data_IF_018829476430
#
_entry.id   IF_018829476430
#
_cell.length_a   1.000
_cell.length_b   1.000
_cell.length_c   1.000
_cell.angle_alpha   90.00
_cell.angle_beta   90.00
_cell.angle_gamma   90.00
#
_symmetry.space_group_name_H-M   'P 1'
#
loop_
_entity.id
_entity.type
_entity.pdbx_description
1 polymer ?
#
# COMPACT_ATOMS: atom_id res chain seq x y z
N UNK A 1 -12.68 39.78 -21.12
CA UNK A 1 -11.40 40.06 -20.56
C UNK A 1 -10.71 38.50 -21.19
N UNK A 2 -10.20 39.01 -21.88
CA UNK A 2 -8.85 38.16 -22.26
C UNK A 2 -8.02 37.06 -21.25
N UNK A 3 -8.62 35.76 -21.07
CA UNK A 3 -7.41 34.87 -20.51
C UNK A 3 -5.81 35.16 -21.20
N UNK A 4 -4.89 35.20 -20.33
CA UNK A 4 -3.38 34.95 -20.77
C UNK A 4 -3.23 33.88 -21.39
N UNK A 5 -2.80 33.51 -22.35
CA UNK A 5 -2.75 32.40 -23.07
C UNK A 5 -1.10 32.51 -22.68
N UNK A 6 -1.62 31.13 -21.54
CA UNK A 6 -0.08 30.67 -21.23
C UNK A 6 0.35 29.46 -21.81
N UNK A 7 1.27 29.40 -21.69
CA UNK A 7 2.44 28.49 -22.62
C UNK A 7 3.05 27.45 -22.15
N UNK A 8 3.35 26.26 -21.83
CA UNK A 8 4.49 25.49 -21.44
C UNK A 8 5.42 24.95 -22.04
N UNK A 9 6.64 25.04 -21.54
CA UNK A 9 7.68 24.90 -21.97
C UNK A 9 8.34 23.99 -21.01
N UNK A 10 8.29 22.48 -21.23
CA UNK A 10 9.06 21.09 -20.86
C UNK A 10 10.53 21.54 -21.03
N UNK A 11 11.33 21.47 -20.39
CA UNK A 11 13.03 21.19 -20.18
C UNK A 11 13.18 19.72 -19.93
N UNK A 12 14.19 19.18 -21.07
CA UNK A 12 14.46 18.16 -21.08
C UNK A 12 16.30 17.87 -20.22
N UNK A 13 16.73 16.91 -19.88
CA UNK A 13 17.99 17.12 -19.45
C UNK A 13 18.74 16.84 -20.21
N UNK A 14 18.62 16.39 -21.84
CA UNK A 14 19.42 16.45 -23.09
C UNK A 14 19.37 17.76 -23.38
N UNK A 15 18.64 18.83 -22.97
CA UNK A 15 18.80 20.27 -23.57
C UNK A 15 17.28 20.23 -24.73
N UNK A 16 16.90 18.86 -24.65
CA UNK A 16 15.66 19.14 -25.70
C UNK A 16 14.56 19.99 -24.92
N UNK A 17 13.85 20.80 -25.46
CA UNK A 17 12.14 21.39 -25.42
C UNK A 17 11.68 21.58 -26.25
N UNK A 18 10.11 21.04 -25.04
CA UNK A 18 8.80 21.25 -25.75
C UNK A 18 8.05 21.84 -25.28
N UNK A 19 7.24 22.50 -26.20
CA UNK A 19 5.85 23.69 -25.99
C UNK A 19 5.08 22.72 -26.71
N UNK A 20 3.67 23.39 -25.20
CA UNK A 20 2.09 22.90 -25.06
C UNK A 20 1.65 24.23 -24.83
N UNK A 21 0.73 24.54 -25.44
CA UNK A 21 -0.81 25.02 -25.36
C UNK A 21 -0.84 24.57 -23.57
N UNK A 22 -1.88 25.59 -22.86
CA UNK A 22 -2.80 24.98 -22.02
C UNK A 22 -3.24 23.52 -22.28
N UNK A 23 -4.47 23.63 -23.13
CA UNK A 23 -4.98 22.74 -23.84
C UNK A 23 -4.48 21.19 -24.16
N UNK A 24 -3.27 21.61 -25.07
CA UNK A 24 -2.39 20.42 -25.34
C UNK A 24 -1.89 19.66 -23.92
N UNK A 25 -1.46 20.46 -23.47
CA UNK A 25 -0.27 20.03 -21.77
C UNK A 25 -1.69 19.38 -21.06
N UNK A 26 -3.08 19.77 -20.72
CA UNK A 26 -4.44 19.06 -20.49
C UNK A 26 -5.18 17.45 -20.63
N UNK A 27 -4.23 17.98 -22.62
CA UNK A 27 -4.68 16.48 -23.12
C UNK A 27 -3.26 15.43 -22.75
N UNK A 28 -2.09 16.15 -22.31
CA UNK A 28 -0.94 14.83 -21.86
C UNK A 28 -1.39 14.49 -20.39
N UNK A 29 -2.54 15.41 -19.44
CA UNK A 29 -2.58 14.94 -18.06
C UNK A 29 -1.94 16.26 -17.26
N UNK A 30 -1.38 17.25 -18.22
CA UNK A 30 -0.82 18.27 -17.07
C UNK A 30 -1.97 19.38 -16.71
N UNK A 31 -1.80 19.93 -15.90
CA UNK A 31 -3.18 20.99 -15.33
C UNK A 31 -2.59 22.23 -14.87
N UNK A 32 -2.45 23.47 -15.52
CA UNK A 32 -2.07 24.52 -15.03
C UNK A 32 -3.50 25.37 -14.87
N UNK A 33 -3.84 26.16 -13.19
CA UNK A 33 -4.52 26.98 -12.55
C UNK A 33 -3.66 28.01 -12.20
N UNK A 34 -4.23 29.62 -12.76
CA UNK A 34 -3.21 30.24 -12.30
C UNK A 34 -4.47 31.53 -11.88
N UNK A 35 -4.19 32.33 -10.86
CA UNK A 35 -4.94 33.67 -10.31
C UNK A 35 -3.60 34.56 -9.99
N UNK A 36 -4.06 35.80 -9.82
CA UNK A 36 -3.14 36.70 -10.18
C UNK A 36 -2.17 36.91 -8.51
N UNK A 37 -2.56 35.75 -7.89
CA UNK A 37 -1.21 35.44 -6.49
C UNK A 37 -0.70 34.12 -6.64
N UNK A 38 -1.06 33.33 -7.74
CA UNK A 38 -0.89 31.90 -6.92
C UNK A 38 -0.53 31.10 -8.47
N UNK A 39 0.21 30.28 -8.76
CA UNK A 39 -0.07 29.54 -10.13
C UNK A 39 0.76 28.17 -9.92
N UNK A 40 -0.74 26.91 -10.45
CA UNK A 40 -0.47 25.42 -9.97
C UNK A 40 -0.35 24.87 -11.11
N UNK A 41 0.75 24.01 -11.04
CA UNK A 41 1.02 23.14 -11.88
C UNK A 41 0.92 22.09 -11.10
N UNK A 42 0.32 20.92 -12.27
CA UNK A 42 0.25 19.46 -11.89
C UNK A 42 0.58 18.61 -12.61
N UNK A 43 0.94 17.54 -12.03
CA UNK A 43 1.76 16.82 -13.04
C UNK A 43 0.78 15.20 -12.50
N UNK A 44 0.96 14.00 -13.52
CA UNK A 44 0.91 12.46 -12.87
C UNK A 44 1.99 12.11 -13.06
N UNK A 45 2.27 11.11 -12.38
CA UNK A 45 3.25 10.08 -12.47
C UNK A 45 3.62 9.60 -14.12
N UNK A 46 4.75 9.49 -13.90
CA UNK A 46 5.35 8.74 -15.21
C UNK A 46 4.74 9.22 -16.86
N UNK A 47 4.88 10.42 -17.19
CA UNK A 47 4.68 11.51 -17.98
C UNK A 47 5.62 11.38 -19.20
N UNK A 48 5.83 11.64 -19.96
CA UNK A 48 7.02 11.47 -21.25
C UNK A 48 7.77 12.66 -20.79
N UNK A 49 7.27 14.15 -20.48
CA UNK A 49 8.36 14.57 -20.02
C UNK A 49 8.66 14.93 -18.78
N UNK A 50 8.86 13.72 -18.46
CA UNK A 50 9.25 13.30 -16.68
C UNK A 50 10.29 12.65 -16.69
N UNK A 51 11.52 12.99 -15.83
CA UNK A 51 12.50 12.63 -16.12
C UNK A 51 12.77 11.42 -14.92
N UNK A 52 13.87 10.63 -14.97
CA UNK A 52 14.05 9.18 -13.51
C UNK A 52 15.42 10.15 -13.67
N UNK A 53 15.82 10.34 -12.32
CA UNK A 53 17.63 10.81 -12.01
C UNK A 53 17.36 10.09 -10.07
N UNK A 54 18.92 10.00 -10.21
CA UNK A 54 19.14 9.55 -8.98
C UNK A 54 20.18 10.25 -8.07
N UNK A 55 19.01 10.50 -6.87
CA UNK A 55 19.48 11.83 -6.11
C UNK A 55 20.16 10.91 -4.77
N UNK A 56 21.41 11.11 -4.34
CA UNK A 56 21.84 10.33 -3.33
C UNK A 56 21.39 8.62 -3.11
N UNK A 57 21.27 7.84 -3.65
CA UNK A 57 21.14 6.83 -4.79
C UNK A 57 19.39 6.07 -4.24
N UNK A 58 18.88 7.25 -4.29
CA UNK A 58 17.10 7.29 -4.30
C UNK A 58 16.31 7.77 -5.66
N UNK A 59 15.70 7.04 -6.33
CA UNK A 59 15.48 7.52 -7.97
C UNK A 59 14.14 8.32 -7.70
N UNK A 60 14.27 9.64 -8.19
CA UNK A 60 13.60 10.76 -7.86
C UNK A 60 13.19 10.81 -9.59
N UNK A 61 11.47 11.28 -9.80
CA UNK A 61 11.16 11.37 -10.97
C UNK A 61 11.17 13.05 -10.59
N UNK A 62 11.57 13.73 -11.96
CA UNK A 62 11.55 15.32 -11.58
C UNK A 62 10.95 15.93 -13.37
N UNK A 63 10.34 16.84 -13.12
CA UNK A 63 9.23 17.41 -14.07
C UNK A 63 9.64 19.23 -14.09
N UNK A 64 10.24 19.29 -15.27
CA UNK A 64 10.57 20.47 -15.21
C UNK A 64 10.36 21.61 -16.13
N UNK A 65 9.79 22.70 -15.46
CA UNK A 65 8.81 23.70 -16.46
C UNK A 65 8.15 24.89 -16.33
N UNK A 66 8.95 25.73 -17.75
CA UNK A 66 9.02 27.26 -17.75
C UNK A 66 7.74 27.28 -18.14
N UNK A 67 6.35 28.22 -17.31
CA UNK A 67 5.21 28.74 -17.40
C UNK A 67 5.42 30.28 -18.21
N UNK A 68 5.13 30.33 -19.31
CA UNK A 68 5.47 31.43 -20.09
C UNK A 68 3.97 32.59 -20.62
N UNK A 69 3.97 33.75 -20.54
CA UNK A 69 2.70 34.52 -20.75
C UNK A 69 3.26 35.83 -20.90
N UNK A 70 2.54 36.23 -22.10
CA UNK A 70 2.56 37.58 -22.62
C UNK A 70 1.27 38.40 -22.46
N UNK A 71 1.00 39.35 -21.67
CA UNK A 71 0.29 40.13 -21.87
C UNK A 71 0.53 41.85 -22.51
N UNK A 72 0.28 42.17 -23.43
CA UNK A 72 0.52 43.54 -24.03
C UNK A 72 2.06 43.81 -24.20
N UNK A 73 2.76 44.48 -23.20
CA UNK A 73 4.02 44.69 -22.97
C UNK A 73 4.97 43.89 -21.85
N UNK A 74 3.93 43.33 -21.13
CA UNK A 74 4.27 42.60 -19.91
C UNK A 74 4.56 41.34 -20.68
N UNK A 75 5.38 40.40 -19.73
CA UNK A 75 6.07 39.33 -19.51
C UNK A 75 6.43 38.64 -18.55
N UNK A 76 5.94 37.58 -18.42
CA UNK A 76 6.03 36.87 -16.84
C UNK A 76 6.70 35.28 -17.39
N UNK A 77 7.41 34.94 -16.63
CA UNK A 77 7.91 33.52 -16.76
C UNK A 77 8.29 32.82 -15.22
N UNK A 78 7.72 31.93 -15.23
CA UNK A 78 7.62 31.16 -13.87
C UNK A 78 8.82 29.99 -14.39
N UNK A 79 9.39 29.95 -13.91
CA UNK A 79 10.59 28.35 -13.53
C UNK A 79 9.54 27.16 -12.64
N UNK A 80 9.02 26.24 -12.83
CA UNK A 80 8.77 25.12 -12.08
C UNK A 80 9.24 23.90 -11.83
N UNK A 81 9.97 23.48 -11.25
CA UNK A 81 10.08 22.41 -11.20
C UNK A 81 9.57 21.30 -10.00
N UNK A 82 9.13 20.60 -10.50
CA UNK A 82 8.79 18.75 -9.44
C UNK A 82 9.65 17.96 -9.30
N UNK A 83 9.74 17.49 -8.20
CA UNK A 83 10.48 16.24 -7.67
C UNK A 83 10.29 15.62 -6.86
N UNK A 84 9.64 14.31 -6.79
CA UNK A 84 9.47 13.71 -6.04
C UNK A 84 10.16 11.56 -6.24
N UNK A 85 10.49 11.45 -4.58
CA UNK A 85 10.51 10.37 -5.23
C UNK A 85 10.29 9.06 -5.40
N UNK A 86 10.56 7.75 -6.27
CA UNK A 86 9.22 6.79 -7.45
C UNK A 86 9.46 5.71 -5.82
N UNK A 87 10.06 5.45 -5.10
CA UNK A 87 10.61 4.01 -3.90
C UNK A 87 9.17 4.40 -3.46
N UNK A 88 9.05 2.91 -3.70
CA UNK A 88 7.55 2.33 -2.97
C UNK A 88 7.77 2.19 -1.10
N UNK A 89 9.07 2.42 -0.87
CA UNK A 89 9.49 1.98 0.57
C UNK A 89 9.67 0.01 0.40
N UNK A 90 9.98 -0.01 1.86
CA UNK A 90 10.70 -1.58 2.03
C UNK A 90 9.80 -1.97 3.01
N UNK A 91 10.07 -3.00 3.82
CA UNK A 91 9.64 -3.59 5.42
C UNK A 91 11.17 -4.64 5.38
N UNK A 92 11.38 -4.65 6.67
CA UNK A 92 12.31 -4.91 6.74
C UNK A 92 11.98 -6.11 7.67
N UNK A 93 10.65 -6.48 8.32
CA UNK A 93 10.38 -7.31 8.96
C UNK A 93 9.73 -7.48 10.55
N UNK A 94 9.94 -5.78 10.80
CA UNK A 94 9.47 -5.24 11.75
C UNK A 94 8.99 -3.39 11.61
N UNK A 95 9.71 -2.76 10.85
CA UNK A 95 9.05 -1.37 10.26
C UNK A 95 9.22 -1.41 8.76
N UNK A 96 8.32 -0.72 8.64
CA UNK A 96 8.16 0.14 7.36
C UNK A 96 9.40 1.32 6.75
N UNK A 97 9.93 1.01 5.45
CA UNK A 97 11.47 2.24 5.70
C UNK A 97 10.79 2.61 4.43
N UNK A 98 11.27 4.55 4.75
CA UNK A 98 10.97 4.91 3.22
C UNK A 98 12.45 6.20 3.35
N UNK A 99 13.60 5.96 2.42
CA UNK A 99 14.13 6.86 2.44
C UNK A 99 13.83 7.94 1.17
N UNK A 100 14.57 8.88 2.01
CA UNK A 100 14.94 10.40 0.86
C UNK A 100 16.19 11.34 0.87
N UNK A 101 16.07 11.89 0.12
CA UNK A 101 17.70 12.38 0.17
C UNK A 101 17.52 13.72 0.99
N UNK A 102 18.35 14.25 1.61
CA UNK A 102 18.76 14.76 2.73
C UNK A 102 18.41 16.50 1.81
N UNK A 103 19.12 16.81 1.21
CA UNK A 103 19.31 17.64 -0.35
C UNK A 103 18.72 17.16 -1.64
N UNK A 104 17.12 17.37 -1.40
CA UNK A 104 16.51 17.18 -3.15
C UNK A 104 17.41 18.43 -4.22
N UNK A 105 18.25 17.63 -4.43
CA UNK A 105 19.09 18.52 -6.03
C UNK A 105 18.21 19.38 -7.08
N UNK A 106 17.36 18.19 -7.69
CA UNK A 106 16.17 18.75 -8.33
C UNK A 106 15.47 19.70 -8.23
N UNK A 107 15.80 20.28 -7.08
CA UNK A 107 15.12 21.20 -6.65
C UNK A 107 15.78 22.70 -6.27
N UNK A 108 17.06 22.02 -6.39
CA UNK A 108 18.40 23.27 -5.76
C UNK A 108 18.72 24.04 -8.07
N UNK A 109 18.94 24.61 -7.81
CA UNK A 109 19.05 25.09 -9.05
C UNK A 109 21.05 25.47 -8.64
N UNK A 110 21.46 25.06 -9.97
CA UNK A 110 23.20 25.72 -10.17
C UNK A 110 23.46 26.59 -9.82
N UNK A 111 24.58 26.64 -9.00
CA UNK A 111 24.65 28.02 -7.94
C UNK A 111 23.75 28.45 -6.99
N UNK A 112 22.88 27.52 -6.91
CA UNK A 112 21.70 28.25 -5.43
C UNK A 112 22.30 27.50 -4.12
N UNK A 113 22.51 27.93 -3.27
CA UNK A 113 22.89 27.74 -2.19
C UNK A 113 21.55 27.13 -1.49
N UNK A 114 21.86 26.03 -0.54
CA UNK A 114 20.50 25.59 0.24
C UNK A 114 20.73 25.81 2.03
N UNK A 115 19.73 25.84 2.55
CA UNK A 115 19.59 25.88 3.97
C UNK A 115 18.08 25.41 4.59
N UNK A 116 18.40 23.91 5.50
CA UNK A 116 17.11 23.44 5.67
C UNK A 116 16.81 24.23 6.95
N UNK A 117 15.68 24.10 7.01
CA UNK A 117 14.70 24.88 7.97
C UNK A 117 14.05 23.55 9.15
N UNK A 118 14.03 23.20 8.43
CA UNK A 118 13.00 21.96 9.44
C UNK A 118 12.73 20.69 8.66
N UNK A 119 12.40 19.72 9.20
CA UNK A 119 11.91 18.20 9.00
C UNK A 119 10.83 17.88 10.08
N UNK A 120 9.50 17.61 9.14
CA UNK A 120 8.19 17.42 9.85
C UNK A 120 8.00 16.05 9.15
N UNK A 121 7.19 15.14 10.22
CA UNK A 121 6.27 13.82 9.50
C UNK A 121 4.91 14.40 9.95
N UNK A 122 3.86 13.28 8.68
CA UNK A 122 2.42 13.00 9.28
C UNK A 122 2.53 12.05 8.93
N UNK A 123 1.02 11.38 9.49
CA UNK A 123 0.28 10.47 9.34
C UNK A 123 -1.16 10.69 8.98
N UNK A 124 -1.81 10.03 7.90
CA UNK A 124 -2.91 10.29 7.32
C UNK A 124 -2.97 12.07 6.76
N UNK A 125 -2.13 12.24 6.56
CA UNK A 125 -2.01 14.08 5.27
C UNK A 125 -2.54 15.03 7.51
N UNK A 126 -1.96 14.91 8.04
CA UNK A 126 -1.97 15.68 9.24
C UNK A 126 -0.48 15.28 9.93
N UNK A 127 0.38 16.98 9.53
CA UNK A 127 1.57 17.08 10.93
C UNK A 127 1.76 16.52 11.68
N UNK A 128 2.54 15.50 12.91
CA UNK A 128 2.77 15.04 13.78
C UNK A 128 3.44 16.07 14.51
N UNK A 129 3.33 16.62 15.88
CA UNK A 129 4.39 17.47 16.48
C UNK A 129 5.90 16.09 17.17
N UNK A 130 6.30 16.07 17.21
CA UNK A 130 7.92 15.08 17.73
C UNK A 130 7.83 14.05 18.67
N UNK A 131 6.80 14.95 19.62
CA UNK A 131 7.03 14.26 20.72
C UNK A 131 5.57 12.72 20.33
N UNK A 132 4.95 12.82 19.50
CA UNK A 132 3.51 12.09 19.35
C UNK A 132 3.94 11.42 18.62
N UNK A 133 4.71 11.70 17.32
CA UNK A 133 6.11 10.60 16.22
C UNK A 133 6.45 10.11 17.30
N UNK A 134 7.19 10.45 18.36
CA UNK A 134 8.39 9.64 19.14
C UNK A 134 7.36 8.13 19.77
N UNK A 135 6.11 9.01 20.76
CA UNK A 135 5.44 7.80 20.87
C UNK A 135 4.98 6.69 20.01
N UNK A 136 4.58 7.16 19.20
CA UNK A 136 4.35 6.24 18.13
C UNK A 136 5.10 5.49 17.66
N UNK A 137 6.97 5.25 18.26
CA UNK A 137 7.78 4.86 17.26
C UNK A 137 8.26 5.27 16.08
N UNK A 138 7.94 6.36 15.36
CA UNK A 138 8.05 7.10 13.96
C UNK A 138 9.62 7.50 14.18
N UNK A 139 10.29 6.59 13.76
CA UNK A 139 11.70 7.92 13.67
C UNK A 139 11.89 8.79 11.98
N UNK A 140 12.38 9.82 12.28
CA UNK A 140 13.24 10.65 11.16
C UNK A 140 14.63 10.27 11.52
N UNK A 141 15.43 9.91 11.00
CA UNK A 141 16.68 9.53 11.27
C UNK A 141 17.54 9.86 9.63
N UNK A 142 19.05 10.73 9.71
CA UNK A 142 19.40 11.43 8.85
C UNK A 142 20.54 10.41 9.09
N UNK A 143 21.01 9.35 7.63
CA UNK A 143 22.15 8.64 7.30
C UNK A 143 22.89 9.46 6.34
N UNK A 144 24.21 10.28 6.43
CA UNK A 144 25.10 10.84 5.60
C UNK A 144 23.57 12.31 4.76
N UNK A 145 23.40 11.66 3.28
CA UNK A 145 22.94 12.30 2.73
C UNK A 145 21.72 11.70 2.38
N UNK A 146 21.20 10.78 2.93
CA UNK A 146 19.63 10.56 2.90
C UNK A 146 19.35 10.83 4.37
N UNK A 147 17.78 10.79 4.69
CA UNK A 147 16.51 10.98 5.82
C UNK A 147 16.37 9.59 5.01
N UNK A 148 16.14 8.77 6.79
CA UNK A 148 15.61 7.91 6.59
C UNK A 148 14.23 7.65 7.61
N UNK A 149 12.82 7.43 7.41
CA UNK A 149 11.93 7.31 7.63
C UNK A 149 11.52 5.67 8.06
N UNK A 150 11.52 5.33 9.66
CA UNK A 150 10.95 3.99 10.09
C UNK A 150 9.60 4.26 10.29
N UNK A 151 8.71 3.26 10.45
CA UNK A 151 7.37 3.54 10.84
C UNK A 151 7.78 1.68 11.60
N UNK A 152 6.70 0.95 13.10
CA UNK A 152 6.91 0.22 13.07
C UNK A 152 5.55 -0.67 12.48
N UNK A 153 5.17 -1.83 12.22
CA UNK A 153 4.29 -2.33 12.23
C UNK A 153 3.51 -2.17 13.09
N UNK A 154 2.29 -2.02 12.54
CA UNK A 154 0.91 -1.89 13.29
C UNK A 154 0.80 -0.95 13.70
N UNK A 155 1.87 0.32 13.82
CA UNK A 155 1.81 2.14 14.01
C UNK A 155 0.39 2.64 13.87
N UNK A 156 -0.03 3.67 15.03
CA UNK A 156 -1.09 4.01 14.86
C UNK A 156 -1.67 4.95 13.79
N UNK A 157 -2.50 5.36 13.05
CA UNK A 157 -2.46 5.65 11.93
C UNK A 157 -2.50 5.10 10.78
N UNK A 158 -2.33 3.40 10.77
CA UNK A 158 -2.18 2.81 9.60
C UNK A 158 -2.92 1.69 9.52
N UNK A 159 -4.02 1.06 8.60
CA UNK A 159 -5.20 -0.30 8.86
C UNK A 159 -4.08 -1.60 8.05
N UNK A 160 -5.41 -2.57 8.70
CA UNK A 160 -4.70 -3.13 8.06
C UNK A 160 -5.67 -3.81 6.56
N UNK A 161 -5.21 -4.19 5.62
CA UNK A 161 -6.15 -4.50 3.69
C UNK A 161 -5.86 -6.41 4.41
N UNK A 162 -7.05 -6.49 4.37
CA UNK A 162 -7.63 -8.24 3.76
C UNK A 162 -7.89 -8.80 2.21
N UNK A 163 -8.04 -9.96 1.60
CA UNK A 163 -8.18 -10.05 0.58
C UNK A 163 -8.30 -11.88 0.49
N UNK A 164 -9.09 -12.40 0.11
CA UNK A 164 -8.73 -13.75 -0.40
C UNK A 164 -8.59 -13.86 -1.49
N UNK A 165 -7.33 -14.82 -2.41
CA UNK A 165 -7.47 -15.25 -3.63
C UNK A 165 -6.88 -16.36 -3.38
N UNK A 166 -7.30 -17.36 -3.93
CA UNK A 166 -7.53 -19.04 -4.11
C UNK A 166 -7.06 -19.31 -3.23
N UNK A 167 -8.60 -18.92 -2.69
CA UNK A 167 -9.26 -19.69 -1.06
C UNK A 167 -7.92 -19.55 -0.07
N UNK A 168 -6.82 -18.85 0.09
CA UNK A 168 -6.08 -18.46 1.04
C UNK A 168 -6.32 -16.63 1.33
N UNK A 169 -6.48 -16.59 2.40
CA UNK A 169 -6.92 -15.42 3.23
C UNK A 169 -5.33 -14.79 3.51
N UNK A 170 -4.96 -13.61 2.66
CA UNK A 170 -3.70 -12.50 2.76
C UNK A 170 -4.22 -10.97 3.31
N UNK A 171 -3.10 -10.31 3.78
CA UNK A 171 -3.37 -9.54 4.49
C UNK A 171 -2.05 -8.66 4.07
N UNK A 172 -2.16 -6.93 4.37
CA UNK A 172 -1.09 -6.50 4.61
C UNK A 172 -1.45 -5.32 5.42
N UNK A 173 -0.32 -4.47 6.29
CA UNK A 173 -0.56 -3.45 7.04
C UNK A 173 0.23 -1.91 5.93
N UNK A 174 -0.89 -1.11 5.95
CA UNK A 174 -0.79 -0.44 5.23
C UNK A 174 -0.89 1.14 6.11
N UNK A 175 0.16 1.94 5.75
CA UNK A 175 -0.14 3.61 6.09
C UNK A 175 0.42 4.66 5.64
N UNK A 176 -0.24 5.77 5.81
CA UNK A 176 -0.45 6.86 4.60
C UNK A 176 0.63 7.99 5.49
N UNK A 177 1.86 8.24 4.98
CA UNK A 177 2.92 9.38 5.31
C UNK A 177 2.88 10.41 4.80
N UNK A 178 2.63 11.56 5.19
CA UNK A 178 3.37 12.60 4.87
C UNK A 178 4.86 13.05 5.63
N UNK A 179 5.47 13.34 4.43
CA UNK A 179 7.18 13.97 4.74
C UNK A 179 6.99 15.48 4.52
N UNK A 180 7.16 16.36 5.10
CA UNK A 180 7.80 18.36 4.80
C UNK A 180 9.00 18.18 5.24
N UNK A 181 9.24 18.98 4.14
CA UNK A 181 10.59 19.71 4.64
C UNK A 181 10.58 21.09 4.05
N UNK A 182 10.91 21.99 4.98
CA UNK A 182 11.15 23.30 5.19
C UNK A 182 12.51 23.74 4.89
N UNK A 183 12.74 24.42 3.17
CA UNK A 183 14.28 24.83 3.43
C UNK A 183 14.53 26.37 2.60
N UNK A 184 15.28 26.88 2.48
CA UNK A 184 15.19 28.44 2.04
C UNK A 184 16.48 28.27 1.27
N UNK A 185 15.84 28.73 -0.42
CA UNK A 185 17.27 28.61 -0.82
C UNK A 185 18.16 30.18 -1.31
N UNK A 186 18.94 30.10 -1.39
CA UNK A 186 19.98 31.06 -1.37
C UNK A 186 20.71 31.45 -2.55
N UNK A 187 20.40 32.98 -3.22
CA UNK A 187 20.55 33.26 -4.41
C UNK A 187 22.09 34.00 -4.39
N UNK A 188 22.96 34.82 -5.60
CA UNK A 188 23.99 35.48 -4.71
C UNK A 188 23.79 37.06 -5.03
N UNK A 189 22.06 37.30 -5.10
CA UNK A 189 21.69 38.25 -5.25
C UNK A 189 21.60 38.79 -3.62
N UNK A 190 21.79 38.29 -2.86
CA UNK A 190 21.60 37.73 -1.33
C UNK A 190 19.68 37.55 -0.84
N UNK A 191 19.21 37.37 -1.88
CA UNK A 191 17.56 36.77 -2.29
C UNK A 191 17.64 35.57 -1.61
N UNK A 192 16.33 35.67 -0.96
CA UNK A 192 16.42 34.05 -0.33
C UNK A 192 15.08 33.53 -0.95
N UNK A 193 14.06 32.53 -1.50
CA UNK A 193 13.15 31.93 -1.16
C UNK A 193 13.05 30.72 -0.67
N UNK A 194 11.97 30.89 0.50
CA UNK A 194 11.72 29.68 1.24
C UNK A 194 10.73 28.80 0.68
N UNK A 195 10.98 27.60 0.66
CA UNK A 195 10.26 26.44 -0.37
C UNK A 195 9.94 25.18 0.90
N UNK A 196 8.42 24.72 0.61
CA UNK A 196 7.89 23.76 1.24
C UNK A 196 7.93 22.53 0.34
N UNK A 197 8.29 21.52 0.92
CA UNK A 197 8.70 20.64 -0.10
C UNK A 197 7.67 19.61 1.02
N UNK A 198 6.60 18.78 0.08
CA UNK A 198 5.46 18.18 0.40
C UNK A 198 5.80 16.66 -0.32
N UNK A 199 5.82 15.63 0.59
CA UNK A 199 5.86 14.02 -0.33
C UNK A 199 4.75 13.49 1.02
N UNK A 200 3.76 12.75 -0.10
CA UNK A 200 2.74 11.52 0.74
C UNK A 200 3.08 10.45 0.03
N UNK A 201 3.24 9.37 0.76
CA UNK A 201 3.80 7.58 0.45
C UNK A 201 2.78 7.34 1.15
N UNK A 202 2.33 5.82 0.37
CA UNK A 202 1.88 4.67 1.24
C UNK A 202 3.06 3.69 1.19
N UNK A 203 3.19 3.33 2.63
CA UNK A 203 3.70 2.52 2.99
C UNK A 203 3.44 1.33 3.28
N UNK A 204 3.28 -0.48 2.72
CA UNK A 204 2.88 -1.37 2.90
C UNK A 204 3.34 -2.24 3.24
N UNK A 205 3.44 -3.70 4.23
CA UNK A 205 3.44 -4.69 4.01
C UNK A 205 4.18 -5.35 3.22
N UNK A 206 4.96 -6.86 2.40
CA UNK A 206 4.21 -7.78 1.80
C UNK A 206 2.92 -8.49 2.40
N UNK A 207 2.68 -8.95 0.59
CA UNK A 207 1.12 -9.72 1.20
C UNK A 207 1.46 -10.78 2.15
N UNK A 208 1.49 -10.95 3.39
CA UNK A 208 1.15 -12.27 4.47
C UNK A 208 -0.08 -12.96 4.20
N UNK A 209 0.50 -14.42 3.79
CA UNK A 209 -0.50 -15.52 3.18
C UNK A 209 -0.78 -16.26 4.83
N UNK A 210 -2.39 -16.50 5.24
CA UNK A 210 -2.37 -17.12 6.18
C UNK A 210 -3.50 -18.23 6.06
N UNK A 211 -2.36 -19.32 5.26
CA UNK A 211 -2.97 -20.75 5.34
C UNK A 211 -3.64 -21.70 6.42
N UNK A 212 -5.00 -21.49 6.26
CA UNK A 212 -5.60 -22.46 7.31
C UNK A 212 -4.85 -24.05 7.18
N UNK A 213 -5.02 -24.43 8.56
CA UNK A 213 -4.53 -25.64 8.54
C UNK A 213 -5.69 -26.69 8.96
N UNK A 214 -5.91 -27.81 8.67
CA UNK A 214 -6.98 -28.78 9.27
C UNK A 214 -6.32 -30.12 9.61
N UNK A 215 -6.22 -30.07 11.15
CA UNK A 215 -6.48 -31.60 12.01
C UNK A 215 -7.41 -32.45 11.86
N UNK A 216 -7.39 -33.55 11.67
CA UNK A 216 -8.39 -34.34 11.89
C UNK A 216 -8.42 -35.23 13.57
N UNK A 217 -9.41 -35.00 13.97
CA UNK A 217 -10.24 -35.31 15.31
C UNK A 217 -11.31 -36.37 15.26
N UNK A 218 -11.39 -36.86 14.27
CA UNK A 218 -12.54 -38.09 14.40
C UNK A 218 -12.01 -39.48 15.15
N UNK A 219 -13.40 -39.55 16.00
CA UNK A 219 -12.98 -40.73 16.88
C UNK A 219 -14.11 -41.93 16.65
N UNK A 220 -13.82 -42.96 15.85
CA UNK A 220 -14.31 -44.20 14.74
C UNK A 220 -15.50 -44.47 15.25
N UNK A 221 -15.52 -44.28 16.47
CA UNK A 221 -16.73 -45.03 17.60
C UNK A 221 -17.84 -43.93 17.67
N UNK A 222 -17.67 -42.60 17.35
CA UNK A 222 -18.84 -42.00 17.47
C UNK A 222 -19.19 -41.36 16.00
N UNK A 223 -18.71 -42.59 14.81
CA UNK A 223 -19.63 -42.32 13.27
C UNK A 223 -19.21 -41.02 12.65
N UNK A 224 -18.65 -40.03 13.28
CA UNK A 224 -18.68 -38.52 13.28
C UNK A 224 -17.38 -38.19 12.55
N UNK A 225 -16.98 -37.62 11.16
CA UNK A 225 -15.89 -37.35 10.83
C UNK A 225 -15.60 -35.75 11.85
N UNK A 226 -14.54 -35.41 12.17
CA UNK A 226 -14.44 -33.94 13.39
C UNK A 226 -12.94 -33.64 12.58
N UNK A 227 -13.25 -32.44 12.25
CA UNK A 227 -12.38 -31.45 11.45
C UNK A 227 -12.13 -30.28 12.14
N UNK A 228 -11.07 -29.98 12.77
CA UNK A 228 -10.22 -28.90 13.52
C UNK A 228 -9.75 -27.56 12.15
N UNK A 229 -10.54 -26.62 12.22
CA UNK A 229 -9.79 -25.82 10.79
C UNK A 229 -9.16 -24.73 11.80
N UNK A 230 -7.77 -24.48 11.93
CA UNK A 230 -6.99 -23.54 12.66
C UNK A 230 -6.50 -22.46 11.37
N UNK A 231 -5.87 -21.60 12.05
CA UNK A 231 -5.08 -19.97 11.70
C UNK A 231 -6.16 -18.96 10.89
N UNK A 232 -7.50 -18.70 11.14
CA UNK A 232 -8.01 -17.73 10.81
C UNK A 232 -7.97 -16.88 12.36
N UNK A 233 -7.56 -15.44 11.54
CA UNK A 233 -7.76 -14.27 12.20
C UNK A 233 -8.73 -13.77 13.61
N UNK A 234 -8.67 -13.05 14.02
CA UNK A 234 -9.61 -12.15 15.17
C UNK A 234 -10.52 -11.64 14.37
N UNK A 235 -11.00 -10.85 13.46
CA UNK A 235 -11.44 -9.90 12.88
C UNK A 235 -11.77 -10.98 11.48
N UNK A 236 -11.49 -12.36 11.19
CA UNK A 236 -12.32 -12.92 10.47
C UNK A 236 -13.44 -14.21 10.73
N UNK A 237 -14.29 -13.85 10.14
CA UNK A 237 -15.39 -14.69 10.22
C UNK A 237 -15.50 -16.17 8.99
N UNK A 238 -15.81 -16.80 8.90
CA UNK A 238 -16.24 -18.30 8.09
C UNK A 238 -17.21 -17.77 7.66
N UNK A 239 -18.12 -17.60 6.54
CA UNK A 239 -19.41 -17.43 5.96
C UNK A 239 -20.16 -18.35 5.45
N UNK A 240 -19.32 -19.31 4.02
CA UNK A 240 -19.43 -20.39 3.75
C UNK A 240 -18.94 -21.75 3.84
N UNK A 241 -19.13 -23.04 4.29
CA UNK A 241 -18.47 -24.40 3.67
C UNK A 241 -19.10 -25.05 2.64
N UNK A 242 -18.36 -25.74 1.74
CA UNK A 242 -18.62 -26.41 0.76
C UNK A 242 -17.79 -27.48 0.88
N UNK A 243 -18.29 -28.54 1.03
CA UNK A 243 -17.81 -30.30 0.72
C UNK A 243 -18.32 -30.61 -0.12
N UNK A 244 -17.74 -31.40 -1.32
CA UNK A 244 -17.29 -32.16 -2.60
C UNK A 244 -18.76 -31.56 -3.07
N UNK A 245 -18.55 -30.15 -3.27
CA UNK A 245 -19.28 -29.42 -4.23
C UNK A 245 -20.78 -28.69 -3.97
N UNK A 246 -21.14 -29.32 -2.89
CA UNK A 246 -22.20 -28.96 -1.93
C UNK A 246 -22.31 -28.25 -0.73
N UNK A 247 -22.78 -26.89 -1.00
CA UNK A 247 -23.24 -25.93 0.35
C UNK A 247 -23.58 -27.12 1.56
N UNK A 248 -22.80 -26.14 2.56
CA UNK A 248 -23.21 -27.14 3.44
C UNK A 248 -24.57 -26.40 4.47
N UNK A 249 -24.80 -25.49 3.86
CA UNK A 249 -25.80 -24.66 4.51
C UNK A 249 -27.55 -25.12 3.51
N UNK A 250 -27.04 -25.75 2.39
CA UNK A 250 -28.18 -25.91 1.34
C UNK A 250 -28.46 -27.49 1.92
N UNK A 251 -27.23 -28.44 2.50
CA UNK A 251 -28.23 -29.58 2.86
C UNK A 251 -29.07 -29.58 4.25
N UNK A 252 -30.08 -30.29 3.80
CA UNK A 252 -31.11 -30.49 4.33
C UNK A 252 -31.09 -31.77 5.66
N UNK A 253 -29.59 -32.40 5.49
CA UNK A 253 -29.74 -33.46 6.19
C UNK A 253 -29.44 -32.91 7.78
N UNK A 254 -30.13 -33.87 8.48
CA UNK A 254 -29.65 -33.28 10.21
C UNK A 254 -27.82 -33.97 10.31
N UNK A 255 -27.23 -33.35 11.22
CA UNK A 255 -26.11 -33.46 12.13
C UNK A 255 -24.93 -32.97 11.72
N UNK A 256 -24.70 -32.11 10.53
CA UNK A 256 -23.82 -31.43 10.23
C UNK A 256 -23.78 -30.23 11.79
N UNK A 257 -22.77 -29.98 12.05
CA UNK A 257 -22.28 -28.65 12.57
C UNK A 257 -21.39 -28.06 12.22
N UNK A 258 -20.96 -27.15 12.36
CA UNK A 258 -19.70 -26.14 12.71
C UNK A 258 -19.86 -24.87 13.76
N UNK A 259 -18.64 -24.89 14.37
CA UNK A 259 -18.96 -24.30 16.04
C UNK A 259 -17.90 -23.96 15.87
N UNK A 260 -17.76 -22.68 16.14
CA UNK A 260 -16.50 -21.51 16.31
C UNK A 260 -15.72 -21.75 17.34
N UNK A 261 -14.46 -21.87 17.73
CA UNK A 261 -13.43 -21.95 18.88
C UNK A 261 -13.02 -20.80 18.72
N UNK A 262 -12.77 -20.00 19.97
CA UNK A 262 -11.89 -18.63 20.01
C UNK A 262 -11.02 -18.97 20.99
N UNK A 263 -9.78 -18.63 20.13
CA UNK A 263 -8.48 -18.63 21.13
C UNK A 263 -8.41 -17.73 22.60
N UNK A 264 -7.24 -17.91 23.43
CA UNK A 264 -6.87 -17.08 24.36
C UNK A 264 -6.03 -16.24 23.76
N UNK A 265 -5.67 -16.22 22.43
CA UNK A 265 -5.09 -15.28 21.43
C UNK A 265 -6.09 -14.11 20.55
N UNK A 266 -6.91 -14.38 21.02
CA UNK A 266 -8.10 -13.86 20.02
C UNK A 266 -8.58 -14.73 18.28
N UNK A 267 -7.35 -15.26 18.26
CA UNK A 267 -7.53 -16.08 16.58
C UNK A 267 -9.02 -17.12 17.17
N UNK A 268 -9.39 -17.25 15.64
CA UNK A 268 -10.20 -17.94 15.81
C UNK A 268 -10.07 -19.46 15.05
N UNK A 269 -10.56 -20.51 15.23
CA UNK A 269 -10.91 -21.55 14.29
C UNK A 269 -12.31 -22.22 14.54
N UNK A 270 -12.57 -23.62 13.79
CA UNK A 270 -13.89 -23.87 13.92
C UNK A 270 -13.74 -25.45 13.45
N UNK A 271 -14.62 -26.03 14.63
CA UNK A 271 -14.61 -27.10 14.58
C UNK A 271 -15.96 -27.86 13.56
N UNK A 272 -15.89 -28.39 12.49
CA UNK A 272 -16.75 -28.85 11.59
C UNK A 272 -17.09 -30.54 11.59
N UNK A 273 -18.17 -30.75 12.18
CA UNK A 273 -18.51 -32.29 12.69
C UNK A 273 -19.89 -32.98 11.33
N UNK A 274 -19.27 -33.98 10.93
CA UNK A 274 -20.24 -34.55 9.77
C UNK A 274 -20.25 -35.96 10.37
N UNK A 275 -21.49 -36.34 10.13
CA UNK A 275 -21.88 -37.61 10.26
C UNK A 275 -21.44 -38.42 9.12
N UNK A 276 -20.96 -39.90 9.36
CA UNK A 276 -20.50 -40.77 8.36
C UNK A 276 -21.75 -41.16 7.30
N UNK A 277 -22.56 -41.35 7.98
CA UNK A 277 -24.35 -41.51 7.10
C UNK A 277 -24.59 -40.10 6.13
N UNK A 278 -23.72 -39.13 5.16
CA UNK A 278 -24.04 -37.97 4.85
C UNK A 278 -24.00 -38.40 2.96
N UNK A 279 -24.71 -37.39 2.57
CA UNK A 279 -24.85 -37.68 1.09
C UNK A 279 -23.45 -37.28 0.39
N UNK A 280 -22.51 -36.54 1.27
CA UNK A 280 -21.78 -35.57 1.28
C UNK A 280 -20.57 -36.33 1.34
N UNK A 281 -20.44 -37.50 2.25
CA UNK A 281 -19.47 -38.59 2.87
C UNK A 281 -19.17 -39.83 1.84
N UNK A 282 -18.06 -39.98 1.02
CA UNK A 282 -17.42 -41.20 0.17
C UNK A 282 -16.94 -42.05 0.77
N UNK A 283 -16.88 -43.61 1.40
CA UNK A 283 -16.36 -44.24 1.33
C UNK A 283 -15.51 -45.21 0.95
N UNK A 284 -14.42 -44.79 1.19
CA UNK A 284 -13.02 -45.24 0.56
C UNK A 284 -12.85 -47.15 1.28
N UNK A 285 -12.60 -48.05 0.52
CA UNK A 285 -11.83 -49.52 0.98
C UNK A 285 -10.73 -49.55 0.49
N UNK A 286 -9.66 -49.00 1.61
CA UNK A 286 -8.02 -49.59 1.32
C UNK A 286 -8.24 -51.15 1.19
N UNK A 287 -7.60 -51.83 0.14
CA UNK A 287 -7.80 -53.54 0.42
C UNK A 287 -6.61 -54.11 1.39
N UNK A 288 -7.22 -54.86 2.22
CA UNK A 288 -6.06 -55.58 3.28
C UNK A 288 -5.36 -56.13 3.15
N UNK A 289 -4.02 -56.06 3.29
CA UNK A 289 -3.09 -56.85 4.23
C UNK A 289 -3.08 -56.65 5.83
N UNK A 290 -3.87 -57.43 6.26
CA UNK A 290 -4.28 -57.04 7.92
C UNK A 290 -5.49 -56.30 8.25
N UNK A 291 -6.35 -56.83 9.32
CA UNK A 291 -7.53 -56.06 9.75
C UNK A 291 -7.21 -54.71 10.50
N UNK A 292 -7.37 -53.98 9.63
CA UNK A 292 -7.98 -52.44 9.98
C UNK A 292 -8.95 -51.62 8.87
N UNK A 293 -10.11 -52.13 9.04
CA UNK A 293 -10.96 -50.97 7.99
C UNK A 293 -10.32 -49.94 8.81
N UNK A 294 -9.41 -49.61 7.95
CA UNK A 294 -9.04 -47.48 8.70
C UNK A 294 -9.91 -46.97 8.17
N UNK A 295 -11.19 -46.17 8.83
CA UNK A 295 -11.55 -45.81 7.62
C UNK A 295 -11.72 -44.15 7.69
N UNK A 296 -10.43 -44.19 7.01
CA UNK A 296 -9.59 -42.92 5.80
C UNK A 296 -10.23 -42.30 4.81
N UNK A 297 -11.03 -41.31 5.82
CA UNK A 297 -10.95 -40.29 4.90
C UNK A 297 -9.85 -39.89 4.21
N UNK A 298 -9.34 -40.26 3.16
CA UNK A 298 -8.07 -39.48 2.47
C UNK A 298 -8.57 -38.55 2.17
N UNK A 299 -8.66 -37.22 3.39
CA UNK A 299 -8.60 -35.64 2.90
C UNK A 299 -7.55 -35.48 2.19
N UNK A 300 -6.87 -35.93 1.28
CA UNK A 300 -5.88 -35.52 0.63
C UNK A 300 -5.95 -34.67 -0.41
N UNK A 301 -7.21 -33.84 -0.82
CA UNK A 301 -7.63 -33.65 -1.74
C UNK A 301 -8.86 -33.16 -1.85
N UNK A 302 -9.44 -32.93 -1.05
CA UNK A 302 -11.30 -32.43 -0.71
C UNK A 302 -11.36 -31.26 0.05
N UNK A 303 -10.62 -30.07 0.06
CA UNK A 303 -10.66 -28.91 0.75
C UNK A 303 -10.19 -28.27 -0.53
N UNK A 304 -11.23 -28.17 -1.93
CA UNK A 304 -11.57 -26.85 -2.74
C UNK A 304 -12.89 -26.48 -1.81
N UNK A 305 -12.30 -25.77 -0.67
CA UNK A 305 -13.24 -25.03 -0.19
C UNK A 305 -13.74 -23.83 -1.17
N UNK A 306 -14.06 -23.48 -2.37
CA UNK A 306 -14.37 -22.38 -2.77
C UNK A 306 -14.92 -21.43 -1.58
N UNK A 307 -13.93 -20.80 -1.52
CA UNK A 307 -14.68 -19.63 -0.29
C UNK A 307 -15.24 -18.64 -1.09
N UNK A 308 -16.66 -18.20 -1.46
CA UNK A 308 -17.12 -17.12 -1.40
C UNK A 308 -17.16 -16.38 -0.27
N UNK A 309 -16.44 -14.93 -0.13
CA UNK A 309 -16.21 -14.25 0.95
C UNK A 309 -16.73 -12.86 0.59
N UNK A 310 -17.55 -12.45 0.90
CA UNK A 310 -18.34 -11.17 0.46
C UNK A 310 -17.81 -10.50 2.16
N UNK A 311 -16.54 -10.11 2.01
CA UNK A 311 -15.87 -9.74 3.18
C UNK A 311 -16.60 -8.33 3.21
N UNK A 312 -17.92 -8.15 4.43
CA UNK A 312 -17.73 -6.68 5.13
C UNK A 312 -17.53 -6.67 6.38
N UNK A 313 -16.58 -5.42 6.75
CA UNK A 313 -16.45 -5.15 7.64
C UNK A 313 -17.11 -3.79 8.82
#
# INVERSE_FOLDING_TARGET
MANPAWQLMFLQSDGQVSYMSVSEAQRWGYSLTSTAQRSVLRSRYKRPQAEMTMVDGVLVEVVRVSLFTKQKLMVVIIDVTMACTVNSGSFDGARLVWDIPLVMTSLVGEGVGFESRSLNLGVEGVLLDKLTATARGISLVQQAYVIRIGVPFGAKGGYRKSLVVNNMYKEMYVIFLLYEHVFSLLYEDGSTIDTKHRMLRVLDTPLLCRPPFDLDQTVSDHKVFSVYLGNIPADVMLEEVVINGKLVSESTERGYSISPVTHVNGSRAYKLRLPFETTVTHWMVRAPNRLAVTRSASVSSIVDLAWSLAWLR
#
